data_IF_390176230150
#
_entry.id   IF_390176230150
#
_cell.length_a   1.000
_cell.length_b   1.000
_cell.length_c   1.000
_cell.angle_alpha   90.00
_cell.angle_beta   90.00
_cell.angle_gamma   90.00
#
_symmetry.space_group_name_H-M   'P 1'
#
loop_
_entity.id
_entity.type
_entity.pdbx_description
1 polymer ?
#
# COMPACT_ATOMS: atom_id res chain seq x y z
N UNK A 1 -27.70 13.65 -4.75
CA UNK A 1 -26.44 13.69 -5.45
C UNK A 1 -25.61 12.57 -5.41
N UNK A 2 -25.86 11.75 -6.57
CA UNK A 2 -25.09 10.59 -6.67
C UNK A 2 -23.38 10.40 -6.94
N UNK A 3 -22.88 10.24 -5.18
CA UNK A 3 -21.60 10.20 -5.44
C UNK A 3 -20.54 9.59 -6.17
N UNK A 4 -20.95 9.37 -7.42
CA UNK A 4 -20.55 8.38 -8.66
C UNK A 4 -18.93 8.88 -8.98
N UNK A 5 -18.00 9.77 -8.58
CA UNK A 5 -16.97 10.54 -9.45
C UNK A 5 -15.89 9.41 -9.32
N UNK A 6 -16.31 8.13 -9.32
CA UNK A 6 -15.21 7.13 -9.66
C UNK A 6 -16.07 6.23 -10.80
N UNK A 7 -17.64 6.35 -11.26
CA UNK A 7 -17.90 5.70 -12.27
C UNK A 7 -17.17 4.86 -13.20
N UNK A 8 -16.84 3.83 -13.42
CA UNK A 8 -16.30 3.69 -14.39
C UNK A 8 -14.42 3.31 -14.36
N UNK A 9 -14.05 3.50 -13.63
CA UNK A 9 -13.19 3.82 -12.43
C UNK A 9 -12.51 2.15 -12.29
N UNK A 10 -11.20 2.00 -12.33
CA UNK A 10 -10.97 0.42 -11.39
C UNK A 10 -9.73 0.42 -10.59
N UNK A 11 -9.84 0.14 -9.58
CA UNK A 11 -9.34 0.57 -8.44
C UNK A 11 -8.64 -0.91 -7.97
N UNK A 12 -6.74 -1.23 -7.83
CA UNK A 12 -6.52 -2.51 -7.13
C UNK A 12 -6.51 -2.05 -5.72
N UNK A 13 -6.35 -2.72 -4.77
CA UNK A 13 -6.09 -2.59 -3.34
C UNK A 13 -5.54 -3.75 -2.66
N UNK A 14 -4.19 -3.55 -1.78
CA UNK A 14 -3.79 -4.67 -1.52
C UNK A 14 -4.32 -4.43 0.13
N UNK A 15 -4.49 -5.54 0.62
CA UNK A 15 -4.52 -5.72 2.04
C UNK A 15 -6.46 -5.09 2.57
N UNK A 16 -6.97 -5.44 1.82
CA UNK A 16 -8.19 -5.09 1.55
C UNK A 16 -9.23 -5.25 2.48
N UNK A 17 -8.88 -6.50 3.02
CA UNK A 17 -9.66 -7.60 4.11
C UNK A 17 -10.03 -7.45 5.57
N UNK A 18 -9.27 -6.00 5.48
CA UNK A 18 -9.95 -5.66 7.23
C UNK A 18 -8.89 -3.96 7.00
N UNK A 19 -9.24 -3.27 8.50
CA UNK A 19 -8.61 -1.74 8.53
C UNK A 19 -9.08 -0.74 7.49
N UNK A 20 -8.13 0.38 7.34
CA UNK A 20 -7.66 1.07 6.69
C UNK A 20 -7.99 0.62 4.75
N UNK A 21 -7.60 -0.63 4.75
CA UNK A 21 -7.80 -1.29 3.06
C UNK A 21 -9.18 -1.25 3.02
N UNK A 22 -9.64 -2.46 4.27
CA UNK A 22 -11.21 -2.21 3.94
C UNK A 22 -12.38 -0.94 3.89
N UNK A 23 -12.02 -0.44 4.86
CA UNK A 23 -13.01 1.38 4.68
C UNK A 23 -12.47 1.77 3.50
N UNK A 24 -11.28 1.81 3.42
CA UNK A 24 -11.51 2.48 1.65
C UNK A 24 -11.44 1.91 0.54
N UNK A 25 -11.45 0.15 0.89
CA UNK A 25 -12.51 -0.26 -0.31
C UNK A 25 -13.94 -0.03 -0.42
N UNK A 26 -14.59 0.36 1.01
CA UNK A 26 -16.06 0.57 0.64
C UNK A 26 -16.06 2.15 0.44
N UNK A 27 -15.41 2.82 0.83
CA UNK A 27 -15.54 4.07 0.54
C UNK A 27 -15.19 4.35 -1.14
N UNK A 28 -14.42 3.63 -1.58
CA UNK A 28 -14.53 3.44 -3.04
C UNK A 28 -15.33 3.29 -3.62
N UNK A 29 -16.23 2.18 -3.18
CA UNK A 29 -16.95 1.39 -4.11
C UNK A 29 -18.01 2.50 -3.60
N UNK A 30 -18.83 2.67 -2.70
CA UNK A 30 -19.53 3.82 -2.46
C UNK A 30 -19.41 5.41 -3.43
N UNK A 31 -18.26 5.43 -4.44
CA UNK A 31 -18.09 6.42 -5.26
C UNK A 31 -17.92 5.82 -6.88
N UNK A 32 -18.68 4.56 -6.60
CA UNK A 32 -18.85 3.71 -8.29
C UNK A 32 -17.67 3.14 -8.78
N UNK A 33 -16.48 2.37 -7.77
CA UNK A 33 -15.06 1.98 -8.11
C UNK A 33 -15.47 0.58 -8.71
N UNK A 34 -14.94 0.34 -9.81
CA UNK A 34 -14.61 -1.16 -9.50
C UNK A 34 -13.66 -1.87 -8.90
N UNK A 35 -13.82 -2.80 -7.92
CA UNK A 35 -12.41 -3.21 -7.47
C UNK A 35 -12.08 -4.40 -7.05
N UNK A 36 -10.13 -4.05 -7.54
CA UNK A 36 -9.27 -6.10 -7.07
C UNK A 36 -9.08 -5.45 -5.95
N UNK A 37 -9.88 -6.40 -4.83
CA UNK A 37 -9.35 -6.81 -3.55
C UNK A 37 -8.53 -7.83 -3.08
N UNK A 38 -6.79 -7.61 -2.82
CA UNK A 38 -6.11 -8.49 -2.78
C UNK A 38 -6.36 -8.78 -1.05
N UNK A 39 -6.10 -9.78 -0.64
CA UNK A 39 -6.45 -10.45 0.70
C UNK A 39 -5.08 -11.91 0.67
N UNK A 40 -5.03 -12.44 1.84
CA UNK A 40 -4.14 -13.50 1.83
C UNK A 40 -4.91 -15.06 2.63
N UNK A 41 -6.01 -14.65 3.18
CA UNK A 41 -6.84 -15.72 3.60
C UNK A 41 -8.30 -15.91 2.72
N UNK A 42 -9.02 -16.81 2.16
CA UNK A 42 -9.76 -16.49 1.21
C UNK A 42 -11.20 -16.85 2.27
N UNK A 43 -10.96 -16.82 3.12
CA UNK A 43 -12.32 -16.69 4.33
C UNK A 43 -12.78 -15.36 4.44
N UNK A 44 -11.20 -14.36 4.33
CA UNK A 44 -11.38 -12.86 5.11
C UNK A 44 -11.58 -12.46 4.27
N UNK A 45 -11.41 -12.36 2.57
CA UNK A 45 -11.79 -11.92 1.09
C UNK A 45 -13.04 -12.23 1.37
N UNK A 46 -14.02 -13.01 1.38
CA UNK A 46 -15.61 -13.54 0.87
C UNK A 46 -15.81 -12.23 2.19
N UNK A 47 -15.69 -12.40 3.09
CA UNK A 47 -16.46 -11.52 4.53
C UNK A 47 -16.10 -10.14 3.92
N UNK A 48 -15.19 -9.56 3.53
CA UNK A 48 -14.81 -8.39 2.89
C UNK A 48 -15.41 -7.97 2.12
N UNK A 49 -15.73 -8.83 1.06
CA UNK A 49 -16.47 -8.56 -0.53
C UNK A 49 -17.96 -8.52 0.04
N UNK A 50 -18.16 -9.22 0.84
CA UNK A 50 -19.78 -9.36 1.52
C UNK A 50 -20.21 -7.83 2.06
N UNK A 51 -18.67 -7.18 3.47
CA UNK A 51 -19.00 -6.13 3.52
C UNK A 51 -18.86 -4.66 2.67
N UNK A 52 -18.14 -5.01 1.56
CA UNK A 52 -18.34 -4.14 0.29
C UNK A 52 -19.49 -3.95 -0.41
N UNK A 53 -20.68 -4.88 -0.55
CA UNK A 53 -21.65 -5.04 -1.11
C UNK A 53 -22.78 -4.65 -0.19
N UNK A 54 -22.40 -4.76 1.14
CA UNK A 54 -23.74 -4.07 2.05
C UNK A 54 -23.43 -2.47 1.57
N UNK A 55 -22.11 -2.29 1.58
CA UNK A 55 -22.01 -0.27 1.41
C UNK A 55 -22.51 0.04 0.31
N UNK A 56 -22.05 -0.59 -0.80
CA UNK A 56 -22.71 -0.54 -2.36
C UNK A 56 -22.75 -1.78 -2.50
N UNK A 57 -24.48 -2.05 -2.70
CA UNK A 57 -25.00 -3.20 -3.29
C UNK A 57 -24.49 -3.69 -5.01
N UNK A 58 -24.56 -2.23 -5.64
CA UNK A 58 -23.99 -2.16 -7.14
C UNK A 58 -22.60 -2.74 -7.35
N UNK A 59 -21.76 -2.46 -6.08
CA UNK A 59 -20.40 -2.59 -6.17
C UNK A 59 -20.03 -3.75 -6.74
N UNK A 60 -19.26 -3.52 -8.19
CA UNK A 60 -18.30 -4.87 -9.00
C UNK A 60 -17.00 -4.89 -8.08
N UNK A 61 -17.47 -5.87 -7.52
CA UNK A 61 -15.62 -6.63 -6.80
C UNK A 61 -15.63 -7.76 -6.88
N UNK A 62 -14.23 -7.89 -6.85
CA UNK A 62 -13.31 -9.10 -7.04
C UNK A 62 -11.78 -9.55 -5.94
N UNK A 63 -12.15 -10.19 -5.26
CA UNK A 63 -11.25 -10.43 -4.58
C UNK A 63 -9.94 -11.18 -5.05
N UNK A 64 -8.35 -11.40 -5.01
CA UNK A 64 -7.65 -11.85 -5.66
C UNK A 64 -6.75 -12.54 -4.06
N UNK A 65 -6.22 -13.66 -4.51
CA UNK A 65 -5.50 -14.13 -3.00
C UNK A 65 -3.77 -14.22 -3.47
N UNK A 66 -3.27 -13.84 -2.47
CA UNK A 66 -1.83 -13.25 -2.53
C UNK A 66 -0.91 -13.32 -1.09
N UNK A 67 0.19 -14.06 -1.19
CA UNK A 67 1.13 -14.05 0.16
C UNK A 67 2.29 -12.95 -0.75
N UNK A 68 1.68 -11.33 -0.04
CA UNK A 68 2.64 -10.71 -0.11
C UNK A 68 4.52 -10.65 0.23
N UNK A 69 4.70 -11.68 1.00
CA UNK A 69 5.76 -12.08 1.07
C UNK A 69 7.04 -12.85 0.39
N UNK A 70 6.03 -13.51 -0.67
CA UNK A 70 6.67 -14.18 -1.83
C UNK A 70 6.83 -13.02 -2.90
N UNK A 71 7.46 -12.76 -3.61
CA UNK A 71 7.84 -12.22 -4.65
C UNK A 71 6.93 -13.00 -6.11
N UNK A 72 7.37 -14.42 -5.71
CA UNK A 72 6.33 -15.02 -7.17
C UNK A 72 5.25 -14.84 -6.91
N UNK A 73 4.84 -14.71 -6.12
CA UNK A 73 3.14 -14.80 -5.55
C UNK A 73 2.98 -13.07 -6.31
N UNK A 74 3.46 -12.39 -6.11
CA UNK A 74 3.35 -11.15 -6.68
C UNK A 74 3.50 -11.20 -7.98
N UNK A 75 4.27 -11.37 -8.77
CA UNK A 75 4.54 -11.81 -10.07
C UNK A 75 3.29 -12.58 -10.61
N UNK A 76 2.54 -13.80 -9.62
CA UNK A 76 1.04 -13.96 -10.50
C UNK A 76 0.05 -13.43 -9.89
N UNK A 77 0.57 -12.98 -8.49
CA UNK A 77 -1.18 -11.71 -8.81
C UNK A 77 -1.23 -10.48 -9.99
N UNK A 78 0.36 -9.62 -10.18
CA UNK A 78 0.22 -8.86 -11.43
C UNK A 78 -0.21 -9.32 -12.56
N UNK A 79 -0.16 -10.76 -12.41
CA UNK A 79 -0.83 -11.51 -13.90
C UNK A 79 -2.29 -11.63 -13.61
N UNK A 80 -2.85 -11.80 -12.78
CA UNK A 80 -4.36 -12.19 -12.15
C UNK A 80 -5.07 -10.92 -12.46
N UNK A 81 -4.33 -9.58 -12.01
CA UNK A 81 -5.00 -8.49 -12.47
C UNK A 81 -5.45 -8.10 -13.42
N UNK A 82 -3.87 -8.17 -14.06
CA UNK A 82 -3.99 -8.03 -15.85
C UNK A 82 -5.02 -8.84 -16.33
N UNK A 83 -4.95 -10.28 -16.50
CA UNK A 83 -6.40 -10.87 -16.61
C UNK A 83 -7.59 -10.43 -16.56
N UNK A 84 -7.89 -10.03 -15.26
CA UNK A 84 -8.82 -9.58 -14.60
C UNK A 84 -9.56 -8.15 -15.35
N UNK A 85 -8.56 -7.49 -15.78
CA UNK A 85 -8.93 -6.30 -15.95
C UNK A 85 -9.23 -6.28 -17.78
N UNK A 86 -8.58 -7.07 -18.10
CA UNK A 86 -8.94 -7.85 -20.10
C UNK A 86 -10.37 -8.42 -19.89
N UNK A 87 -10.77 -9.15 -18.62
CA UNK A 87 -11.94 -10.06 -18.59
C UNK A 87 -13.16 -8.57 -18.87
N UNK A 88 -12.61 -7.61 -17.71
CA UNK A 88 -13.65 -6.53 -17.54
C UNK A 88 -13.45 -5.43 -18.61
N UNK A 89 -13.16 -5.91 -19.53
CA UNK A 89 -13.04 -5.16 -21.21
C UNK A 89 -12.37 -3.30 -20.25
N UNK A 90 -11.56 -3.13 -19.72
CA UNK A 90 -10.96 -2.14 -18.97
C UNK A 90 -9.82 -1.86 -19.72
N UNK A 91 -9.22 -0.60 -20.27
CA UNK A 91 -8.66 -0.12 -20.78
C UNK A 91 -7.29 -0.04 -19.96
N UNK A 92 -7.26 0.40 -18.83
CA UNK A 92 -6.03 0.37 -17.88
C UNK A 92 -6.76 0.41 -16.30
N UNK A 93 -5.49 0.38 -15.39
CA UNK A 93 -5.96 0.91 -13.68
C UNK A 93 -5.63 2.08 -13.28
N UNK A 94 -6.94 2.48 -12.88
CA UNK A 94 -6.61 4.18 -12.81
C UNK A 94 -6.11 4.33 -11.17
N UNK A 95 -6.07 3.22 -10.28
CA UNK A 95 -5.85 3.68 -8.94
C UNK A 95 -4.67 2.34 -8.78
N UNK A 96 -3.79 2.35 -8.02
CA UNK A 96 -3.57 0.96 -7.35
C UNK A 96 -3.04 1.43 -6.07
N UNK A 97 -3.85 0.87 -4.61
CA UNK A 97 -3.46 1.24 -3.88
C UNK A 97 -2.73 0.03 -2.81
N UNK A 98 -1.47 0.26 -2.36
CA UNK A 98 -0.27 -0.36 -1.75
C UNK A 98 -0.78 -0.01 -0.40
N UNK A 99 -1.43 -0.84 0.28
CA UNK A 99 -1.80 -0.78 2.02
C UNK A 99 -1.32 -1.64 2.30
N UNK A 100 -1.51 -3.20 2.21
CA UNK A 100 -0.58 -4.61 2.57
C UNK A 100 0.45 -3.80 3.60
N UNK A 101 0.30 -4.34 4.72
CA UNK A 101 1.45 -4.20 5.49
C UNK A 101 1.64 -5.03 6.71
N UNK A 102 2.69 -5.12 7.48
CA UNK A 102 2.82 -6.02 8.52
C UNK A 102 3.72 -5.23 9.82
N UNK A 103 4.03 -5.97 10.75
CA UNK A 103 4.90 -6.06 11.87
C UNK A 103 5.21 -7.49 12.26
N UNK A 104 6.36 -7.79 11.84
CA UNK A 104 6.93 -9.05 12.21
C UNK A 104 7.06 -9.11 13.95
N UNK A 105 7.15 -10.46 14.48
CA UNK A 105 7.54 -10.52 15.63
C UNK A 105 8.77 -10.67 16.05
N UNK A 106 9.54 -11.23 15.08
CA UNK A 106 10.94 -11.04 15.06
C UNK A 106 11.70 -11.20 13.57
N UNK A 107 13.12 -11.28 13.70
CA UNK A 107 13.59 -11.55 11.89
C UNK A 107 12.85 -12.96 11.76
N UNK A 108 12.32 -12.75 10.76
CA UNK A 108 11.81 -13.67 9.34
C UNK A 108 12.37 -13.58 8.18
N UNK A 109 12.62 -14.56 7.68
CA UNK A 109 13.33 -14.49 6.22
C UNK A 109 12.07 -15.45 5.77
N UNK A 110 11.75 -15.20 4.16
CA UNK A 110 10.43 -15.09 3.51
C UNK A 110 11.46 -16.69 2.89
N UNK A 111 11.41 -17.77 1.93
CA UNK A 111 11.63 -18.54 1.48
C UNK A 111 12.80 -18.39 0.24
N UNK A 112 12.33 -16.62 -0.40
CA UNK A 112 13.44 -16.19 -1.20
C UNK A 112 14.12 -15.36 -0.60
N UNK A 113 14.63 -15.87 0.80
CA UNK A 113 15.92 -15.26 1.71
C UNK A 113 15.46 -13.82 1.86
N UNK A 114 14.47 -13.07 1.80
CA UNK A 114 14.15 -11.54 2.00
C UNK A 114 13.36 -11.36 3.58
N UNK A 115 14.05 -10.26 4.14
CA UNK A 115 13.22 -9.89 5.24
C UNK A 115 11.67 -9.67 5.07
N UNK A 116 10.84 -10.49 6.22
CA UNK A 116 9.99 -10.59 6.17
C UNK A 116 8.82 -9.24 5.70
N UNK A 117 9.13 -7.97 7.07
CA UNK A 117 8.74 -6.93 6.84
C UNK A 117 8.93 -6.08 5.69
N UNK A 118 10.16 -5.85 5.31
CA UNK A 118 11.09 -5.40 4.21
C UNK A 118 10.17 -6.16 2.92
N UNK A 119 10.29 -7.29 2.89
CA UNK A 119 9.14 -8.23 1.57
C UNK A 119 7.71 -7.70 1.05
N UNK A 120 6.90 -7.39 2.46
CA UNK A 120 5.34 -7.19 2.30
C UNK A 120 5.48 -5.49 2.41
N UNK A 121 6.26 -5.24 2.86
CA UNK A 121 5.72 -3.37 3.12
C UNK A 121 6.30 -2.86 2.18
N UNK A 122 7.29 -2.99 1.53
CA UNK A 122 8.37 -2.31 0.44
C UNK A 122 8.38 -3.54 -0.93
N UNK A 123 9.12 -4.37 -0.64
CA UNK A 123 9.43 -4.73 -2.02
C UNK A 123 8.23 -5.09 -2.94
N UNK A 124 6.72 -6.09 -2.34
CA UNK A 124 5.76 -6.36 -2.94
C UNK A 124 4.95 -4.64 -3.35
N UNK A 125 4.70 -3.72 -2.80
CA UNK A 125 4.81 -2.78 -3.65
C UNK A 125 5.32 -2.09 -4.53
N UNK A 126 6.61 -2.04 -4.29
CA UNK A 126 7.77 -2.13 -5.22
C UNK A 126 7.45 -2.79 -7.00
N UNK A 127 7.44 -4.31 -6.79
CA UNK A 127 7.18 -5.43 -7.93
C UNK A 127 6.10 -5.15 -8.64
N UNK A 128 5.07 -4.86 -7.48
CA UNK A 128 3.42 -4.94 -7.86
C UNK A 128 3.35 -3.78 -8.99
N UNK A 129 3.68 -2.76 -8.41
CA UNK A 129 3.58 -1.41 -9.39
C UNK A 129 4.40 -1.32 -10.41
N UNK A 130 5.76 -2.10 -10.99
CA UNK A 130 6.42 -2.34 -11.77
C UNK A 130 5.52 -2.90 -13.19
N UNK A 131 4.98 -4.15 -12.01
CA UNK A 131 4.60 -4.90 -13.28
C UNK A 131 3.20 -4.67 -13.71
N UNK A 132 2.40 -3.98 -13.11
CA UNK A 132 1.23 -3.01 -12.94
C UNK A 132 1.18 -2.13 -13.90
N UNK A 133 2.35 -1.33 -14.73
CA UNK A 133 2.53 -0.27 -14.81
C UNK A 133 2.17 0.21 -16.00
N UNK A 134 2.70 -0.59 -17.18
CA UNK A 134 1.34 -0.44 -18.40
C UNK A 134 -0.18 -0.49 -18.02
N UNK A 135 -0.68 -0.91 -17.17
CA UNK A 135 -1.80 -0.87 -17.03
C UNK A 135 -2.08 0.64 -16.57
N UNK A 136 -1.32 1.06 -15.06
CA UNK A 136 -1.34 2.44 -14.84
C UNK A 136 -1.10 3.68 -15.48
N UNK A 137 -0.20 3.52 -16.95
CA UNK A 137 0.07 4.67 -17.78
C UNK A 137 -0.99 4.57 -19.01
N UNK A 138 -1.35 3.30 -19.24
CA UNK A 138 -3.06 3.41 -20.27
C UNK A 138 -4.08 4.04 -19.66
N UNK A 139 -4.17 4.06 -18.40
CA UNK A 139 -5.16 5.30 -17.67
C UNK A 139 -4.45 6.24 -17.93
N UNK A 140 -5.66 7.26 -17.74
CA UNK A 140 -5.34 8.95 -17.97
C UNK A 140 -6.00 9.43 -16.59
N UNK A 141 -5.94 9.77 -15.63
CA UNK A 141 -4.56 10.19 -14.78
C UNK A 141 -4.31 8.77 -14.16
N UNK A 142 -3.34 7.86 -14.32
CA UNK A 142 -3.53 6.57 -13.19
C UNK A 142 -2.30 7.08 -12.30
N UNK A 143 -2.92 6.51 -11.05
CA UNK A 143 -2.01 6.89 -9.77
C UNK A 143 -1.45 5.65 -9.01
N UNK A 144 -0.97 5.49 -8.39
CA UNK A 144 -0.27 5.18 -7.42
C UNK A 144 -0.36 5.82 -6.06
N UNK A 145 -0.92 5.04 -4.76
CA UNK A 145 -1.05 5.33 -3.31
C UNK A 145 -0.18 4.13 -2.47
N UNK A 146 0.31 4.38 -2.01
CA UNK A 146 0.80 4.05 -0.72
C UNK A 146 0.62 4.19 0.27
N UNK A 147 0.71 3.39 1.47
CA UNK A 147 0.26 3.51 2.99
C UNK A 147 1.65 3.92 3.59
N UNK A 148 2.01 4.51 4.43
CA UNK A 148 3.27 5.05 4.94
C UNK A 148 3.00 5.05 6.25
N UNK A 149 3.42 5.48 7.11
CA UNK A 149 3.22 6.40 8.85
C UNK A 149 4.12 7.53 9.12
N UNK A 150 3.74 8.23 10.16
CA UNK A 150 4.59 8.78 10.53
C UNK A 150 5.53 8.44 11.53
N UNK A 151 5.42 7.23 11.78
CA UNK A 151 6.90 6.18 12.43
C UNK A 151 7.64 6.75 11.55
N UNK A 152 8.08 6.77 10.13
CA UNK A 152 9.17 7.31 9.32
C UNK A 152 10.06 8.59 9.47
N UNK A 153 9.24 9.71 10.31
CA UNK A 153 10.21 11.11 10.89
C UNK A 153 11.33 10.68 11.62
N UNK A 154 11.34 9.67 12.31
CA UNK A 154 12.62 9.17 13.49
C UNK A 154 13.81 8.23 12.82
N UNK A 155 13.69 8.08 11.71
CA UNK A 155 14.35 6.62 10.89
C UNK A 155 15.58 7.27 10.00
N UNK A 156 16.12 6.44 9.87
CA UNK A 156 17.31 6.80 8.90
C UNK A 156 17.60 5.16 8.20
N UNK A 157 18.00 5.31 6.90
CA UNK A 157 18.00 3.79 6.28
C UNK A 157 19.66 3.78 5.91
N UNK A 158 19.93 2.80 5.89
CA UNK A 158 21.36 2.05 4.65
C UNK A 158 20.86 1.65 3.66
N UNK A 159 20.38 1.77 2.20
CA UNK A 159 19.74 1.09 1.48
C UNK A 159 20.51 -0.41 1.00
N UNK A 160 21.98 -0.11 1.22
CA UNK A 160 22.94 -1.46 0.63
C UNK A 160 22.58 -2.50 1.54
N UNK A 161 21.86 -1.86 2.91
CA UNK A 161 21.58 -3.17 4.43
C UNK A 161 20.34 -3.39 4.52
N UNK A 162 19.42 -2.91 3.63
CA UNK A 162 18.12 -3.09 4.07
C UNK A 162 17.66 -5.08 4.37
N UNK A 163 17.98 -5.22 3.42
CA UNK A 163 17.75 -6.60 3.65
C UNK A 163 18.84 -7.49 4.88
N UNK A 164 20.00 -7.04 4.84
CA UNK A 164 21.15 -7.42 5.54
C UNK A 164 20.96 -6.37 6.84
N UNK A 165 20.01 -6.49 8.06
CA UNK A 165 20.60 -5.46 9.01
C UNK A 165 21.38 -5.80 10.09
N UNK A 166 22.63 -4.78 10.13
CA UNK A 166 23.88 -5.64 11.37
C UNK A 166 22.91 -6.29 12.58
N UNK A 167 21.75 -4.71 13.20
CA UNK A 167 21.07 -5.08 14.28
C UNK A 167 19.19 -5.20 14.02
N UNK A 168 19.13 -5.96 14.34
CA UNK A 168 17.71 -5.95 13.99
C UNK A 168 16.48 -5.78 14.96
N UNK A 169 15.78 -4.91 14.88
CA UNK A 169 14.72 -4.63 16.13
C UNK A 169 13.45 -4.29 15.08
N UNK A 170 12.32 -5.13 15.38
CA UNK A 170 11.03 -5.03 15.00
C UNK A 170 10.57 -3.88 14.53
N UNK A 171 10.14 -3.03 15.59
CA UNK A 171 9.84 -1.54 15.48
C UNK A 171 10.62 -1.00 14.34
N UNK A 172 11.86 -0.69 14.74
CA UNK A 172 13.09 -0.08 13.33
C UNK A 172 12.85 -0.84 12.42
N UNK A 173 12.15 -1.91 11.94
CA UNK A 173 12.25 -2.38 10.57
C UNK A 173 11.11 -1.94 10.17
N UNK A 174 10.06 -2.41 10.85
CA UNK A 174 8.88 -1.32 10.75
C UNK A 174 9.14 0.13 10.20
N UNK A 175 9.55 0.95 10.84
CA UNK A 175 9.96 2.22 10.72
C UNK A 175 10.79 2.66 9.33
N UNK A 176 11.47 1.56 9.30
CA UNK A 176 12.46 1.97 7.78
C UNK A 176 11.39 0.94 6.78
N UNK A 177 10.54 0.46 6.68
CA UNK A 177 9.65 -0.17 5.75
C UNK A 177 8.77 1.34 5.46
N UNK A 178 8.38 2.04 6.40
CA UNK A 178 7.78 3.18 6.07
C UNK A 178 8.07 4.27 5.43
N UNK A 179 9.22 4.58 6.03
CA UNK A 179 10.07 5.39 5.19
C UNK A 179 10.56 5.17 3.88
N UNK A 180 11.07 4.01 3.40
CA UNK A 180 10.94 3.16 2.07
C UNK A 180 10.10 3.48 1.20
N UNK A 181 8.45 3.60 1.23
CA UNK A 181 7.56 3.92 1.35
C UNK A 181 7.54 4.77 0.60
N UNK A 182 7.90 6.06 1.63
CA UNK A 182 8.21 7.70 1.05
C UNK A 182 9.19 7.64 -0.11
N UNK A 183 10.65 7.70 0.19
CA UNK A 183 11.41 7.52 -1.06
C UNK A 183 10.83 7.11 -2.12
N UNK A 184 10.09 5.64 -1.94
CA UNK A 184 10.02 5.06 -3.36
C UNK A 184 9.01 6.00 -4.27
N UNK A 185 8.28 6.52 -3.30
CA UNK A 185 7.10 7.47 -3.87
C UNK A 185 7.51 8.66 -4.60
N UNK A 186 8.58 8.81 -3.89
CA UNK A 186 9.28 10.60 -4.40
C UNK A 186 10.36 10.27 -5.38
N UNK A 187 10.59 8.73 -5.79
CA UNK A 187 11.73 8.37 -6.68
C UNK A 187 11.19 7.96 -7.81
N UNK A 188 9.28 7.36 -7.71
CA UNK A 188 8.14 7.21 -8.72
C UNK A 188 7.92 8.58 -9.60
N UNK A 189 7.78 9.52 -8.58
CA UNK A 189 7.66 10.79 -9.39
C UNK A 189 8.26 11.22 -10.22
N UNK A 190 9.41 11.21 -9.86
CA UNK A 190 10.85 11.46 -10.61
C UNK A 190 11.05 10.82 -12.24
N UNK A 191 11.02 9.53 -11.95
CA UNK A 191 11.15 8.70 -13.31
C UNK A 191 10.13 8.63 -13.99
N UNK A 192 8.70 8.73 -13.33
CA UNK A 192 7.49 8.01 -13.75
C UNK A 192 6.48 8.91 -14.44
N UNK A 193 6.22 9.42 -15.51
CA UNK A 193 4.65 10.63 -16.02
C UNK A 193 3.96 9.30 -17.22
N UNK A 194 2.74 9.84 -17.14
CA UNK A 194 2.13 10.73 -16.50
C UNK A 194 1.84 10.27 -15.40
N UNK A 195 1.76 9.17 -14.78
CA UNK A 195 1.20 8.62 -14.09
C UNK A 195 1.85 9.28 -12.38
N UNK A 196 0.94 9.07 -11.56
CA UNK A 196 1.28 10.24 -10.42
C UNK A 196 1.17 8.95 -9.21
N UNK A 197 2.12 9.54 -7.76
CA UNK A 197 2.13 8.74 -6.84
C UNK A 197 2.52 9.39 -5.46
N UNK A 198 1.61 8.78 -4.47
CA UNK A 198 1.36 9.86 -3.45
C UNK A 198 1.28 8.60 -2.10
N UNK A 199 2.17 9.03 -1.07
CA UNK A 199 2.05 8.19 0.10
C UNK A 199 1.17 8.79 1.28
N UNK A 200 0.48 7.95 1.79
CA UNK A 200 -0.71 8.54 2.82
C UNK A 200 0.05 7.70 4.44
N UNK A 201 0.43 9.01 5.23
CA UNK A 201 0.00 8.58 6.56
C UNK A 201 -0.85 8.32 7.41
N UNK A 202 -1.45 7.45 7.53
CA UNK A 202 -2.68 6.94 7.81
C UNK A 202 -3.22 7.46 9.69
N UNK A 203 -1.88 7.86 10.32
CA UNK A 203 -1.66 8.31 11.70
C UNK A 203 -1.61 7.36 12.74
N UNK A 204 -2.12 7.37 13.83
CA UNK A 204 -2.47 6.34 14.87
C UNK A 204 -3.54 6.09 14.40
N UNK A 205 -4.04 4.69 13.90
CA UNK A 205 -5.24 3.97 13.72
C UNK A 205 -5.72 2.97 14.44
N UNK A 206 -6.99 2.63 15.15
CA UNK A 206 -7.28 1.37 15.36
C UNK A 206 -7.49 0.23 14.43
N UNK A 207 -6.49 -0.64 14.25
CA UNK A 207 -5.95 -1.78 13.16
C UNK A 207 -5.38 -2.82 13.74
N UNK A 208 -5.31 -4.12 13.98
CA UNK A 208 -5.39 -5.07 14.25
C UNK A 208 -3.52 -5.24 13.68
N UNK A 209 -3.02 -4.35 12.94
CA UNK A 209 -1.40 -4.76 12.57
C UNK A 209 -0.27 -5.09 13.54
N UNK A 210 -0.78 -4.19 14.76
CA UNK A 210 0.75 -4.17 15.89
C UNK A 210 0.13 -5.69 16.69
N UNK A 211 -1.27 -6.68 16.82
CA UNK A 211 -1.36 -7.92 17.45
C UNK A 211 -1.33 -8.88 16.99
N UNK A 212 -0.61 -9.01 15.39
CA UNK A 212 0.04 -10.34 14.90
C UNK A 212 1.03 -10.70 15.32
N UNK A 213 1.20 -11.11 15.45
CA UNK A 213 2.73 -12.09 16.00
C UNK A 213 3.43 -11.41 16.78
N UNK A 214 2.84 -10.75 18.11
CA UNK A 214 3.65 -9.32 18.87
C UNK A 214 3.94 -10.69 20.21
N UNK A 215 5.11 -10.63 20.78
CA UNK A 215 4.89 -11.18 22.92
C UNK A 215 3.93 -10.38 23.45
N UNK A 216 3.54 -10.53 24.45
CA UNK A 216 2.12 -10.36 25.59
C UNK A 216 2.52 -8.57 26.01
N UNK A 217 3.42 -7.96 26.44
CA UNK A 217 3.89 -6.87 26.62
C UNK A 217 3.76 -5.87 25.66
N UNK A 218 4.29 -5.89 24.18
CA UNK A 218 4.15 -5.74 22.16
C UNK A 218 2.79 -5.30 22.79
N UNK A 219 1.97 -6.45 22.77
CA UNK A 219 0.14 -6.54 22.46
C UNK A 219 -0.28 -5.66 23.29
N UNK A 220 0.08 -5.27 24.30
CA UNK A 220 -0.29 -4.56 25.66
C UNK A 220 -0.20 -3.47 24.88
N UNK A 221 0.97 -2.76 25.18
CA UNK A 221 1.47 -1.26 24.76
C UNK A 221 0.37 -0.79 23.55
N UNK A 222 0.49 -1.71 22.23
CA UNK A 222 -0.18 -1.76 21.47
C UNK A 222 -1.72 -1.50 21.26
N UNK A 223 -2.46 -2.31 22.24
CA UNK A 223 -3.88 -2.28 22.38
C UNK A 223 -3.97 -0.57 23.16
N UNK A 224 -3.04 -0.68 24.27
CA UNK A 224 -3.47 0.46 24.99
C UNK A 224 -3.29 1.54 23.89
N UNK A 225 -2.35 1.86 22.96
CA UNK A 225 -2.11 2.53 22.08
C UNK A 225 -3.29 2.99 20.77
N UNK A 226 -3.52 1.78 20.63
CA UNK A 226 -5.19 1.31 19.82
C UNK A 226 -6.16 2.14 20.36
N UNK A 227 -6.71 2.27 21.72
CA UNK A 227 -7.50 2.99 22.57
C UNK A 227 -7.55 4.19 22.15
N UNK A 228 -6.52 5.57 22.05
CA UNK A 228 -6.44 6.51 21.07
C UNK A 228 -6.47 6.65 19.55
N UNK A 229 -6.53 5.60 18.63
CA UNK A 229 -6.19 5.54 17.61
C UNK A 229 -7.65 6.34 17.29
N UNK A 230 -7.13 6.89 15.91
CA UNK A 230 -8.71 7.53 14.58
C UNK A 230 -9.36 6.21 14.44
N UNK A 231 -10.71 6.24 13.88
CA UNK A 231 -10.90 4.76 13.34
C UNK A 231 -10.72 4.82 11.40
N UNK A 232 -10.53 3.54 11.10
CA UNK A 232 -10.04 3.63 10.15
C UNK A 232 -10.57 4.04 8.79
N UNK A 233 -12.01 4.95 9.11
CA UNK A 233 -12.41 5.84 7.81
C UNK A 233 -11.47 6.80 7.58
N UNK A 234 -11.04 7.39 8.57
CA UNK A 234 -10.19 8.87 8.39
C UNK A 234 -9.13 8.65 6.96
N UNK A 235 -7.95 7.60 7.50
CA UNK A 235 -7.26 7.47 6.74
C UNK A 235 -7.61 7.62 5.28
N UNK A 236 -8.61 6.57 5.31
CA UNK A 236 -9.58 6.19 3.99
C UNK A 236 -10.03 6.83 3.61
N UNK A 237 -10.94 8.11 3.68
CA UNK A 237 -11.21 9.22 3.33
C UNK A 237 -9.92 9.97 2.41
N UNK A 238 -8.48 10.05 2.99
CA UNK A 238 -7.78 10.16 2.34
C UNK A 238 -7.22 9.59 1.28
N UNK A 239 -6.99 8.37 1.41
CA UNK A 239 -7.27 7.73 -0.07
C UNK A 239 -8.14 7.62 -1.09
N UNK A 240 -9.19 7.37 -0.19
CA UNK A 240 -10.60 8.06 -1.50
C UNK A 240 -10.01 9.30 -2.22
N UNK A 241 -9.96 10.77 -1.61
CA UNK A 241 -9.59 11.69 -2.03
C UNK A 241 -8.82 11.95 -2.90
N UNK A 242 -7.14 11.06 -2.60
CA UNK A 242 -6.34 10.65 -3.51
C UNK A 242 -6.70 10.06 -5.08
N UNK A 243 -7.81 8.95 -4.57
CA UNK A 243 -7.98 8.54 -6.12
C UNK A 243 -8.93 8.98 -7.08
N UNK A 244 -9.94 10.10 -6.29
CA UNK A 244 -10.52 10.66 -7.51
C UNK A 244 -10.64 12.45 -7.23
N UNK A 245 -10.04 12.96 -6.43
CA UNK A 245 -9.67 14.16 -6.87
C UNK A 245 -9.01 14.80 -7.84
N UNK A 246 -9.37 16.00 -8.62
CA UNK A 246 -8.76 16.07 -10.28
C UNK A 246 -7.56 16.78 -10.27
N UNK A 247 -7.61 18.10 -8.99
CA UNK A 247 -6.49 19.02 -8.59
C UNK A 247 -5.62 18.42 -7.68
N UNK A 248 -5.22 17.92 -7.98
CA UNK A 248 -3.78 17.02 -6.70
C UNK A 248 -2.90 18.09 -6.83
N UNK A 249 -2.22 18.62 -5.41
CA UNK A 249 -1.32 19.48 -5.65
C UNK A 249 0.07 18.08 -5.91
N UNK A 250 1.20 18.36 -6.22
CA UNK A 250 2.65 17.36 -6.35
C UNK A 250 3.15 17.08 -5.64
N UNK A 251 2.54 17.38 -3.91
CA UNK A 251 3.02 16.88 -2.97
C UNK A 251 3.16 15.47 -2.88
N UNK A 252 4.74 14.65 -2.59
CA UNK A 252 4.13 13.15 -2.73
C UNK A 252 3.28 12.75 -1.19
N UNK A 253 3.32 13.22 0.13
CA UNK A 253 2.70 12.77 1.30
C UNK A 253 1.74 13.22 1.69
N UNK A 254 0.79 12.47 2.44
CA UNK A 254 -0.65 13.35 2.57
C UNK A 254 -1.18 13.29 3.77
N UNK A 255 -1.69 13.73 4.78
CA UNK A 255 -2.36 13.14 5.92
C UNK A 255 -3.65 13.72 6.26
N UNK A 256 -4.30 13.09 6.60
CA UNK A 256 -5.62 13.42 6.95
C UNK A 256 -6.48 14.46 5.93
N UNK A 257 -6.20 14.04 4.85
CA UNK A 257 -6.91 14.63 3.38
C UNK A 257 -6.05 15.81 2.92
N UNK A 258 -5.06 16.47 3.86
CA UNK A 258 -3.79 17.57 3.49
C UNK A 258 -2.65 17.36 3.08
N UNK A 259 -1.93 17.94 2.31
CA UNK A 259 -0.61 18.10 2.13
C UNK A 259 0.45 17.82 3.70
N UNK A 260 1.07 17.28 3.44
CA UNK A 260 2.30 16.75 4.63
C UNK A 260 3.89 16.68 4.00
N UNK A 261 4.47 17.91 4.56
CA UNK A 261 5.88 17.80 4.63
C UNK A 261 6.64 16.13 5.51
N UNK A 262 7.13 15.30 4.52
CA UNK A 262 7.61 14.55 4.94
C UNK A 262 8.99 14.40 5.49
N UNK A 263 9.56 13.64 6.52
CA UNK A 263 11.21 13.93 7.06
C UNK A 263 12.03 14.26 6.03
N UNK A 264 13.11 15.09 6.73
CA UNK A 264 13.80 15.52 5.82
C UNK A 264 14.53 14.52 5.29
N UNK A 265 15.31 13.67 5.89
CA UNK A 265 15.46 12.27 5.70
C UNK A 265 15.09 11.55 4.68
N UNK A 266 13.40 11.53 4.62
CA UNK A 266 12.83 11.03 3.21
C UNK A 266 12.57 11.45 2.35
N UNK A 267 13.32 12.93 2.59
CA UNK A 267 13.41 14.08 1.25
C UNK A 267 14.83 13.45 0.35
N UNK A 268 15.53 12.49 0.90
CA UNK A 268 17.02 12.27 -0.11
C UNK A 268 17.18 11.85 -0.68
N UNK A 269 17.23 12.92 -1.87
CA UNK A 269 17.37 12.02 -3.92
C UNK A 269 18.31 11.19 -3.64
N UNK A 270 19.78 11.27 -2.76
CA UNK A 270 20.76 10.38 -3.03
C UNK A 270 19.94 8.70 -2.49
N UNK A 271 19.78 8.90 -1.55
CA UNK A 271 18.75 7.98 -1.24
C UNK A 271 17.43 7.15 -1.41
N UNK A 272 16.89 7.62 -2.08
CA UNK A 272 15.48 7.39 -2.89
C UNK A 272 16.18 6.77 -4.13
N UNK A 273 17.38 7.29 -4.69
CA UNK A 273 18.00 6.61 -5.82
C UNK A 273 18.45 5.19 -5.58
N UNK A 274 19.18 5.30 -4.64
CA UNK A 274 20.19 3.73 -3.92
C UNK A 274 19.00 2.72 -3.29
N UNK A 275 17.79 3.09 -2.90
CA UNK A 275 16.80 2.85 -2.69
C UNK A 275 16.15 1.90 -3.89
N UNK A 276 15.89 2.61 -4.77
CA UNK A 276 14.82 2.04 -6.13
C UNK A 276 16.01 1.16 -6.64
N UNK A 277 17.73 1.51 -6.58
CA UNK A 277 19.00 0.33 -6.73
C UNK A 277 18.68 -0.43 -6.77
N UNK A 278 18.54 -0.91 -5.41
CA UNK A 278 18.98 -1.64 -4.11
C UNK A 278 17.49 -2.81 -4.62
N UNK A 279 15.76 -1.92 -4.50
CA UNK A 279 14.54 -2.99 -4.83
C UNK A 279 14.74 -3.27 -6.32
N UNK A 280 15.24 -2.70 -7.01
CA UNK A 280 15.01 -3.62 -8.84
C UNK A 280 16.36 -4.69 -8.57
N UNK A 281 17.40 -4.55 -7.58
CA UNK A 281 18.21 -5.70 -7.70
C UNK A 281 17.45 -6.81 -6.70
N UNK A 282 17.43 -6.67 -5.48
CA UNK A 282 16.27 -7.38 -4.41
C UNK A 282 15.04 -8.34 -5.59
N UNK A 283 14.61 -7.51 -6.28
CA UNK A 283 13.20 -7.58 -6.87
C UNK A 283 13.45 -8.48 -8.35
N UNK A 284 15.10 -8.51 -8.86
CA UNK A 284 15.67 -8.92 -10.09
C UNK A 284 14.81 -8.04 -11.32
N UNK A 285 14.38 -6.96 -11.29
CA UNK A 285 13.79 -6.47 -12.73
C UNK A 285 14.88 -5.38 -12.67
N UNK A 286 14.66 -4.56 -14.22
CA UNK A 286 15.54 -3.59 -14.71
C UNK A 286 14.30 -2.66 -14.94
N UNK A 287 14.10 -1.44 -14.23
CA UNK A 287 13.23 -0.44 -14.00
C UNK A 287 14.06 1.15 -13.75
#
# INVERSE_FOLDING_TARGET
MSNDVLLGKTVVITGATAGIGLAAACALAEQGARLIGVGRDPVRCEAAGKVIQQANPNAVVQFLQADLALQSEVRRLATEIGETLTRWGVPGLDVLVNNAGMIASSLQRTSEGIERTLAVNHLAPFLLTHQLLPWLQAARPGRMITTSSESHYRTWINPKRINHPLIYHVLWAYKVSKRENVLFTIEFNRRVTPTRAYAVDPGLVNTEIGLKGTGLLSRWIWEMRRRGGTPAEVPARTIAHLACAEDLTSAPYWYNGAPKQPSRTARSEKAARELWEVSCELCGIEW
#
